data_IF_010863687698
#
_entry.id   IF_010863687698
#
_cell.length_a   1.000
_cell.length_b   1.000
_cell.length_c   1.000
_cell.angle_alpha   90.00
_cell.angle_beta   90.00
_cell.angle_gamma   90.00
#
_symmetry.space_group_name_H-M   'P 1'
#
loop_
_entity.id
_entity.type
_entity.pdbx_description
1 polymer ?
#
# COMPACT_ATOMS: atom_id res chain seq x y z
N UNK A 1 7.46 -27.46 -0.59
CA UNK A 1 8.77 -27.17 0.40
C UNK A 1 9.48 -26.30 -0.46
N UNK A 2 10.13 -25.06 0.24
CA UNK A 2 10.74 -23.87 -0.08
C UNK A 2 12.24 -23.64 0.39
N UNK A 3 13.22 -22.97 0.05
CA UNK A 3 14.37 -22.78 0.57
C UNK A 3 14.68 -21.32 0.82
N UNK A 4 14.29 -21.00 2.39
CA UNK A 4 14.78 -19.52 2.66
C UNK A 4 16.04 -18.95 2.37
N UNK A 5 15.85 -18.05 2.01
CA UNK A 5 17.04 -17.32 1.45
C UNK A 5 17.09 -15.99 2.71
N UNK A 6 16.31 -15.44 3.48
CA UNK A 6 15.90 -14.42 4.40
C UNK A 6 14.63 -13.39 4.95
N UNK A 7 14.98 -12.70 5.58
CA UNK A 7 13.75 -11.96 6.16
C UNK A 7 14.03 -10.20 5.66
N UNK A 8 13.21 -9.51 4.95
CA UNK A 8 12.85 -8.55 4.57
C UNK A 8 11.70 -7.86 5.24
N UNK A 9 11.94 -6.24 6.05
CA UNK A 9 11.63 -5.73 6.57
C UNK A 9 11.19 -4.60 5.34
N UNK A 10 9.58 -4.50 4.76
CA UNK A 10 8.82 -3.34 4.26
C UNK A 10 7.98 -2.63 4.83
N UNK A 11 7.43 -1.45 5.07
CA UNK A 11 6.56 -0.87 5.82
C UNK A 11 6.23 -1.15 7.33
N UNK A 12 5.59 -1.39 7.83
CA UNK A 12 5.53 -1.95 9.22
C UNK A 12 5.55 -3.36 9.29
N UNK A 13 5.65 -4.32 7.70
CA UNK A 13 5.80 -5.69 7.60
C UNK A 13 7.40 -6.80 7.18
N UNK A 14 6.83 -8.07 8.03
CA UNK A 14 7.93 -8.59 7.85
C UNK A 14 7.57 -9.38 6.82
N UNK A 15 8.54 -10.06 6.01
CA UNK A 15 8.45 -10.85 4.80
C UNK A 15 9.59 -11.74 4.34
N UNK A 16 9.15 -13.22 4.20
CA UNK A 16 10.49 -14.31 4.06
C UNK A 16 10.31 -14.11 2.60
N UNK A 17 11.94 -14.30 2.17
CA UNK A 17 12.09 -14.41 1.02
C UNK A 17 12.85 -15.89 0.64
N UNK A 18 11.94 -16.95 -0.13
CA UNK A 18 12.02 -17.61 -0.30
C UNK A 18 11.98 -18.56 -1.56
N UNK A 19 12.89 -19.77 -2.42
CA UNK A 19 12.84 -19.68 -3.50
C UNK A 19 11.89 -21.56 -3.23
N UNK A 20 10.89 -21.37 -4.38
CA UNK A 20 10.18 -23.20 -4.48
C UNK A 20 10.24 -23.28 -6.00
N UNK A 21 11.03 -24.40 -6.49
CA UNK A 21 10.59 -24.77 -8.16
C UNK A 21 11.67 -23.40 -8.97
N UNK A 22 12.93 -23.26 -8.11
CA UNK A 22 13.73 -22.05 -8.76
C UNK A 22 12.74 -20.32 -9.06
N UNK A 23 11.56 -20.38 -8.30
CA UNK A 23 11.08 -18.82 -8.25
C UNK A 23 11.19 -18.71 -6.87
N UNK A 24 12.23 -17.49 -6.92
CA UNK A 24 11.78 -16.75 -5.64
C UNK A 24 10.65 -16.02 -5.40
N UNK A 25 10.18 -16.19 -4.28
CA UNK A 25 8.56 -15.72 -3.62
C UNK A 25 8.30 -14.96 -2.49
N UNK A 26 7.97 -13.92 -1.95
CA UNK A 26 7.92 -13.25 -0.91
C UNK A 26 6.88 -13.51 -0.06
N UNK A 27 6.51 -14.21 1.25
CA UNK A 27 5.97 -14.94 2.18
C UNK A 27 5.76 -13.83 3.13
N UNK A 28 4.41 -13.02 3.49
CA UNK A 28 4.13 -12.36 4.65
C UNK A 28 4.55 -13.23 5.65
N UNK A 29 5.54 -13.13 6.70
CA UNK A 29 5.86 -13.53 8.28
C UNK A 29 4.74 -13.68 9.15
N UNK A 30 4.01 -12.76 8.94
CA UNK A 30 2.73 -13.11 9.92
C UNK A 30 1.60 -14.35 9.51
N UNK A 31 1.74 -14.23 8.08
CA UNK A 31 0.91 -15.38 7.58
C UNK A 31 0.90 -16.44 7.63
N UNK A 32 2.44 -17.01 7.89
CA UNK A 32 2.61 -18.21 8.20
C UNK A 32 2.32 -18.89 9.58
N UNK A 33 1.74 -19.97 9.45
CA UNK A 33 1.41 -20.25 10.53
C UNK A 33 1.65 -21.72 10.99
N UNK A 34 2.78 -22.54 10.20
CA UNK A 34 3.31 -23.51 10.54
C UNK A 34 4.65 -23.58 9.22
N UNK A 35 5.86 -23.97 9.99
CA UNK A 35 6.91 -24.23 9.52
C UNK A 35 7.63 -25.46 10.34
N UNK A 36 8.57 -26.27 9.24
CA UNK A 36 8.78 -27.23 9.63
C UNK A 36 10.90 -27.29 8.83
N UNK A 37 11.46 -27.68 9.62
CA UNK A 37 12.55 -27.83 9.06
C UNK A 37 12.56 -28.92 8.50
N UNK A 38 13.52 -29.35 7.10
CA UNK A 38 13.63 -30.75 6.21
C UNK A 38 14.97 -31.37 6.88
N UNK A 39 15.70 -32.61 6.58
CA UNK A 39 17.02 -32.74 6.64
C UNK A 39 17.61 -32.64 5.51
N UNK A 40 17.41 -32.71 4.50
CA UNK A 40 17.78 -31.96 3.16
C UNK A 40 18.34 -30.71 3.89
N UNK A 41 19.39 -30.33 3.18
CA UNK A 41 20.05 -28.98 3.20
C UNK A 41 19.44 -28.37 1.85
N UNK A 42 19.33 -27.03 2.08
CA UNK A 42 19.06 -25.84 0.93
C UNK A 42 20.48 -25.53 0.32
N UNK A 43 20.47 -25.67 -1.19
CA UNK A 43 21.15 -25.91 -2.08
C UNK A 43 21.30 -24.73 -2.85
N UNK A 44 20.03 -24.01 -2.89
CA UNK A 44 20.50 -22.72 -4.27
C UNK A 44 21.96 -21.68 -3.62
N UNK A 45 21.85 -21.05 -4.54
CA UNK A 45 22.96 -19.98 -4.18
C UNK A 45 22.40 -18.84 -3.41
N UNK A 46 23.39 -18.30 -2.78
CA UNK A 46 23.49 -17.08 -1.85
C UNK A 46 22.58 -15.96 -2.63
N UNK A 47 21.53 -15.53 -2.15
CA UNK A 47 20.46 -14.30 -2.79
C UNK A 47 20.55 -13.17 -1.75
N UNK A 48 20.76 -11.92 -2.24
CA UNK A 48 20.81 -10.85 -2.42
C UNK A 48 19.41 -10.26 -1.71
N UNK A 49 18.40 -10.71 -1.17
CA UNK A 49 17.67 -10.66 -0.23
C UNK A 49 16.66 -9.35 -0.78
N UNK A 50 17.67 -8.10 -0.10
CA UNK A 50 16.98 -6.91 -0.75
C UNK A 50 17.45 -6.36 -2.19
N UNK A 51 18.06 -6.42 -3.01
CA UNK A 51 18.01 -6.77 -4.11
C UNK A 51 16.80 -7.51 -4.99
N UNK A 52 16.44 -8.75 -4.43
CA UNK A 52 15.62 -9.45 -4.83
C UNK A 52 14.01 -8.43 -4.59
N UNK A 53 14.05 -7.95 -3.32
CA UNK A 53 12.95 -7.15 -2.84
C UNK A 53 12.41 -6.11 -3.33
N UNK A 54 13.90 -5.36 -3.85
CA UNK A 54 13.55 -4.43 -4.99
C UNK A 54 13.50 -4.11 -6.23
N UNK A 55 13.76 -5.33 -6.56
CA UNK A 55 13.09 -5.57 -7.85
C UNK A 55 11.93 -6.60 -8.34
N UNK A 56 11.36 -6.81 -7.15
CA UNK A 56 10.24 -7.54 -6.88
C UNK A 56 8.88 -6.99 -7.08
N UNK A 57 9.36 -5.92 -5.95
CA UNK A 57 8.37 -4.59 -5.72
C UNK A 57 8.83 -3.47 -7.16
N UNK A 58 9.38 -3.55 -7.74
CA UNK A 58 9.71 -2.58 -9.22
C UNK A 58 9.10 -3.26 -9.82
N UNK A 59 8.61 -4.53 -10.36
CA UNK A 59 8.07 -5.13 -11.37
C UNK A 59 6.38 -5.64 -10.89
N UNK A 60 6.04 -5.58 -9.57
CA UNK A 60 5.18 -5.23 -9.36
C UNK A 60 4.39 -4.03 -9.42
N UNK A 61 5.37 -2.82 -8.95
CA UNK A 61 4.59 -1.59 -9.09
C UNK A 61 4.34 -1.32 -11.35
N UNK A 62 5.25 -1.55 -11.56
CA UNK A 62 5.31 -1.03 -12.89
C UNK A 62 4.70 -1.90 -13.74
N UNK A 63 3.14 -2.74 -12.91
CA UNK A 63 2.18 -2.84 -13.78
C UNK A 63 1.03 -1.97 -13.71
N UNK A 64 1.35 -1.22 -13.07
CA UNK A 64 0.46 0.20 -12.42
C UNK A 64 0.99 1.59 -13.00
N UNK A 65 0.28 2.36 -12.98
CA UNK A 65 0.36 3.99 -13.11
C UNK A 65 0.58 4.84 -11.47
N UNK A 66 1.71 4.64 -10.92
CA UNK A 66 1.51 5.69 -10.01
C UNK A 66 0.81 6.36 -9.74
N UNK A 67 0.15 6.91 -7.94
CA UNK A 67 -0.65 8.22 -8.13
C UNK A 67 -0.27 9.10 -7.03
N UNK A 68 -0.39 10.17 -7.16
CA UNK A 68 0.20 11.15 -5.74
C UNK A 68 -0.72 11.71 -5.28
N UNK A 69 -1.87 11.69 -4.60
CA UNK A 69 -2.91 12.41 -4.07
C UNK A 69 -2.68 13.21 -2.52
N UNK A 70 -2.70 15.06 -3.05
CA UNK A 70 -2.45 15.97 -1.76
C UNK A 70 -4.07 15.91 -1.39
N UNK A 71 -3.60 15.84 -0.03
CA UNK A 71 -5.18 16.04 0.95
C UNK A 71 -4.98 16.27 2.13
N UNK A 72 -6.34 16.46 2.69
CA UNK A 72 -6.57 17.12 4.21
C UNK A 72 -6.40 15.35 4.73
N UNK A 73 -5.87 15.20 5.81
CA UNK A 73 -6.52 13.86 6.87
C UNK A 73 -7.19 14.16 7.83
N UNK A 74 -7.43 13.68 8.60
CA UNK A 74 -8.14 13.71 9.81
C UNK A 74 -6.85 12.67 10.43
N UNK A 75 -6.07 13.84 12.07
CA UNK A 75 -5.16 13.04 12.59
C UNK A 75 -5.40 11.86 12.89
N UNK A 76 -6.90 11.58 13.69
CA UNK A 76 -6.85 10.63 14.17
C UNK A 76 -7.48 9.08 13.28
N UNK A 77 -7.10 9.55 12.05
CA UNK A 77 -6.77 8.26 10.56
C UNK A 77 -5.72 8.40 10.08
N UNK A 78 -4.54 8.97 10.79
CA UNK A 78 -3.38 8.82 9.88
C UNK A 78 -2.84 7.88 10.14
N UNK A 79 -2.57 6.77 10.71
CA UNK A 79 -2.03 5.65 11.01
C UNK A 79 -2.65 4.76 9.76
N UNK A 80 -3.99 4.99 9.68
CA UNK A 80 -4.89 3.63 8.53
C UNK A 80 -4.73 4.33 7.16
N UNK A 81 -4.00 5.76 7.16
CA UNK A 81 -4.18 6.43 5.74
C UNK A 81 -2.43 5.73 5.50
N UNK A 82 -1.32 6.02 6.31
CA UNK A 82 -0.27 5.15 5.81
C UNK A 82 0.05 3.94 6.08
N UNK A 83 -1.54 2.82 6.81
CA UNK A 83 -0.67 2.09 6.46
C UNK A 83 -1.95 1.91 5.29
N UNK A 84 -2.83 2.38 4.50
CA UNK A 84 -3.40 1.72 3.15
C UNK A 84 -2.65 2.69 2.03
N UNK A 85 -1.82 3.67 2.00
CA UNK A 85 -0.75 3.66 1.32
C UNK A 85 0.23 3.37 0.60
N UNK A 86 1.24 3.26 -0.42
CA UNK A 86 2.17 3.07 -0.61
C UNK A 86 3.12 3.96 -0.04
N UNK A 87 2.87 5.06 0.46
CA UNK A 87 3.88 6.22 0.65
C UNK A 87 2.91 7.18 1.21
N UNK A 88 3.38 7.92 2.83
CA UNK A 88 2.58 8.59 3.01
C UNK A 88 3.73 10.00 3.73
N UNK A 89 4.19 11.18 3.16
CA UNK A 89 4.39 12.24 3.70
C UNK A 89 3.94 13.53 4.08
N UNK A 90 3.84 14.26 5.43
CA UNK A 90 3.20 15.55 5.69
C UNK A 90 3.81 16.34 4.60
N UNK A 91 2.67 17.44 4.19
CA UNK A 91 3.16 18.33 3.05
C UNK A 91 2.82 19.43 3.77
N UNK A 92 3.23 20.43 3.51
CA UNK A 92 2.99 21.84 3.89
C UNK A 92 1.96 22.25 2.68
N UNK A 93 0.75 22.28 3.23
CA UNK A 93 -0.30 23.12 2.07
C UNK A 93 -0.68 24.48 2.52
N UNK A 94 -0.65 24.78 0.72
CA UNK A 94 -0.79 26.36 0.51
C UNK A 94 -2.02 26.48 0.88
N UNK A 95 -2.91 25.93 1.88
CA UNK A 95 -4.72 26.15 2.34
C UNK A 95 -4.48 25.82 3.69
N UNK A 96 -5.70 26.54 3.98
CA UNK A 96 -6.22 26.76 5.60
C UNK A 96 -7.15 24.92 5.57
N UNK A 97 -6.98 24.85 6.63
CA UNK A 97 -7.34 22.79 6.87
C UNK A 97 -8.93 22.93 6.44
N UNK A 98 -9.87 22.17 6.60
CA UNK A 98 -11.02 22.01 6.66
C UNK A 98 -11.88 22.50 8.32
N UNK A 99 -11.02 22.29 9.03
CA UNK A 99 -11.42 22.57 10.60
C UNK A 99 -9.99 22.02 11.33
N UNK A 100 -10.38 21.75 12.85
CA UNK A 100 -9.74 21.70 13.70
C UNK A 100 -9.13 19.93 13.30
N UNK A 101 -7.80 19.46 13.74
CA UNK A 101 -7.63 17.83 13.42
C UNK A 101 -7.51 17.63 12.51
N UNK A 102 -7.33 18.76 11.37
CA UNK A 102 -7.19 18.19 10.14
C UNK A 102 -5.40 18.51 10.09
N UNK A 103 -4.60 17.06 8.73
CA UNK A 103 -3.36 17.14 9.01
C UNK A 103 -3.02 17.69 7.36
N UNK A 104 -2.18 18.26 6.61
CA UNK A 104 -2.12 18.55 5.12
C UNK A 104 -1.20 16.98 4.92
N UNK A 105 -1.29 16.42 3.94
CA UNK A 105 -0.49 15.20 3.54
C UNK A 105 -0.45 15.19 2.21
N UNK A 106 0.80 14.14 1.43
CA UNK A 106 0.78 13.84 0.35
C UNK A 106 0.40 11.84 0.35
N UNK A 107 -0.44 11.52 -0.25
CA UNK A 107 -0.82 10.23 -0.19
C UNK A 107 -0.47 9.31 -1.90
N UNK A 108 0.45 8.48 -1.60
CA UNK A 108 1.44 7.66 -3.13
C UNK A 108 0.01 6.71 -3.24
N UNK A 109 -0.52 5.85 -4.03
CA UNK A 109 -1.08 4.83 -4.35
C UNK A 109 -0.34 4.17 -6.31
N UNK A 110 -1.13 2.89 -5.77
CA UNK A 110 -0.59 1.98 -7.07
C UNK A 110 -0.83 2.51 -8.32
N UNK A 111 -2.46 2.60 -8.45
CA UNK A 111 -2.79 3.27 -9.36
C UNK A 111 -4.27 4.04 -8.90
N UNK A 112 -5.01 4.36 -9.65
CA UNK A 112 -6.39 5.32 -9.68
C UNK A 112 -7.10 4.42 -8.72
N UNK A 113 -7.03 2.72 -9.07
CA UNK A 113 -8.49 1.99 -8.39
C UNK A 113 -7.64 1.57 -6.76
N UNK A 114 -6.50 1.60 -6.65
CA UNK A 114 -6.12 1.80 -5.27
C UNK A 114 -6.77 2.48 -4.47
N UNK A 115 -6.25 4.00 -5.02
CA UNK A 115 -6.78 5.23 -4.32
C UNK A 115 -7.95 5.41 -4.08
N UNK A 116 -8.81 5.42 -4.97
CA UNK A 116 -10.05 5.52 -5.07
C UNK A 116 -10.51 4.62 -3.84
N UNK A 117 -10.36 3.50 -3.94
CA UNK A 117 -10.66 2.27 -2.57
C UNK A 117 -10.43 2.51 -1.24
N UNK A 118 -8.93 2.85 -1.35
CA UNK A 118 -8.67 3.94 0.18
C UNK A 118 -9.30 5.31 0.62
N UNK A 119 -9.49 5.79 -0.37
CA UNK A 119 -10.04 6.87 -0.08
C UNK A 119 -11.81 7.28 0.55
N UNK A 120 -12.34 6.21 -0.19
CA UNK A 120 -13.51 6.01 0.13
C UNK A 120 -13.52 5.28 1.59
N UNK A 121 -12.68 4.87 1.38
CA UNK A 121 -12.73 3.62 2.77
C UNK A 121 -12.45 4.68 3.94
N UNK A 122 -11.35 5.61 3.85
CA UNK A 122 -11.19 6.75 4.98
C UNK A 122 -12.63 7.56 4.81
N UNK A 123 -13.38 7.46 3.90
CA UNK A 123 -14.68 8.55 4.19
C UNK A 123 -14.85 9.94 4.05
N UNK A 124 -15.27 10.16 5.22
CA UNK A 124 -15.52 11.66 5.66
C UNK A 124 -14.24 12.33 6.59
N UNK A 125 -13.09 11.53 6.87
CA UNK A 125 -12.12 11.85 7.12
C UNK A 125 -10.68 12.15 6.33
N UNK A 126 -11.19 11.87 4.75
CA UNK A 126 -10.32 12.61 4.26
C UNK A 126 -10.64 13.60 3.43
N UNK A 127 -10.16 14.05 3.02
CA UNK A 127 -10.41 15.20 1.87
C UNK A 127 -9.22 15.82 0.88
N UNK A 128 -9.42 15.08 -0.65
CA UNK A 128 -8.75 15.57 -1.75
C UNK A 128 -8.62 16.47 -2.18
N UNK A 129 -7.67 17.49 -2.10
CA UNK A 129 -7.35 18.87 -2.85
C UNK A 129 -6.60 18.49 -4.46
N UNK A 130 -5.99 17.55 -4.53
CA UNK A 130 -5.35 17.19 -5.91
C UNK A 130 -5.14 15.87 -6.19
N UNK A 131 -4.87 15.27 -7.60
CA UNK A 131 -5.59 15.77 -8.55
C UNK A 131 -6.78 15.75 -8.71
N UNK A 132 -7.55 16.24 -9.50
CA UNK A 132 -8.73 16.78 -9.89
C UNK A 132 -9.74 15.65 -10.74
N UNK A 133 -8.79 14.52 -11.06
CA UNK A 133 -9.08 13.26 -11.64
C UNK A 133 -10.05 12.40 -10.91
N UNK A 134 -8.57 12.24 -9.88
CA UNK A 134 -9.38 11.24 -8.59
C UNK A 134 -10.25 12.21 -7.66
N UNK A 135 -10.54 13.35 -7.30
CA UNK A 135 -11.27 14.36 -6.78
C UNK A 135 -13.07 13.24 -8.15
N UNK A 136 -12.78 13.55 -9.35
CA UNK A 136 -14.07 13.17 -10.08
C UNK A 136 -14.69 11.60 -10.28
N UNK A 137 -13.00 10.83 -10.33
CA UNK A 137 -13.53 9.85 -9.91
C UNK A 137 -14.19 9.18 -8.38
N UNK A 138 -13.74 10.13 -7.35
CA UNK A 138 -14.67 9.48 -6.18
C UNK A 138 -16.00 10.16 -5.80
N UNK A 139 -16.46 11.30 -6.52
CA UNK A 139 -17.71 12.08 -6.76
C UNK A 139 -18.47 11.18 -7.59
N UNK A 140 -18.70 10.40 -8.03
CA UNK A 140 -18.72 9.24 -9.18
C UNK A 140 -19.12 8.13 -8.82
N UNK A 141 -18.50 7.21 -7.94
CA UNK A 141 -18.53 6.41 -7.17
C UNK A 141 -19.42 6.83 -5.90
N UNK A 142 -19.30 8.08 -5.01
CA UNK A 142 -20.28 8.15 -4.02
C UNK A 142 -21.58 8.55 -4.78
N UNK A 143 -21.79 8.69 -5.92
CA UNK A 143 -23.07 9.40 -6.89
C UNK A 143 -23.76 7.90 -7.11
N UNK A 144 -22.91 6.99 -7.36
CA UNK A 144 -23.59 5.63 -7.80
C UNK A 144 -23.66 4.71 -6.79
N UNK A 145 -23.12 5.04 -5.75
CA UNK A 145 -23.16 4.22 -4.28
C UNK A 145 -24.89 4.84 -4.01
N UNK A 146 -24.91 6.27 -3.83
CA UNK A 146 -26.24 6.77 -3.18
C UNK A 146 -27.00 6.96 -4.36
N UNK A 147 -27.33 6.27 -5.25
CA UNK A 147 -28.17 5.74 -6.41
C UNK A 147 -28.75 4.96 -5.98
N UNK A 148 -27.74 3.68 -5.37
CA UNK A 148 -28.17 2.32 -5.07
C UNK A 148 -28.67 2.21 -4.19
N UNK A 149 -28.43 2.88 -3.06
CA UNK A 149 -29.29 2.67 -1.90
C UNK A 149 -30.07 4.12 -2.02
N UNK A 150 -30.63 4.45 -2.24
CA UNK A 150 -32.13 5.22 -2.59
C UNK A 150 -32.89 4.63 -3.59
N UNK A 151 -32.65 4.01 -4.33
CA UNK A 151 -33.38 2.96 -5.47
C UNK A 151 -34.19 1.71 -4.59
#
# INVERSE_FOLDING_TARGET
MVEPHGLVSAGSDWYLCASGEETVRFFKAVRIKHAALLAEPCSGPELDVAQAWRDHRARFLNQFTPVSVDAWARAARWDDAREWSICSSPMDAAGSPPGEGWRSVRLEFMDDLHAVTVLLRLGSDVRVEAPDDIKTKLLDNIDQIATLYRS
#
